data_IF_405202371353
#
_entry.id   IF_405202371353
#
_cell.length_a   1.000
_cell.length_b   1.000
_cell.length_c   1.000
_cell.angle_alpha   90.00
_cell.angle_beta   90.00
_cell.angle_gamma   90.00
#
_symmetry.space_group_name_H-M   'P 1'
#
loop_
_entity.id
_entity.type
_entity.pdbx_description
1 polymer ?
#
# COMPACT_ATOMS: atom_id res chain seq x y z
N UNK A 1 1.96 13.88 1.66
CA UNK A 1 3.22 13.79 2.89
C UNK A 1 4.45 12.36 2.66
N UNK A 2 5.09 12.64 2.50
CA UNK A 2 6.74 11.90 2.55
C UNK A 2 6.66 10.60 3.70
N UNK A 3 7.46 9.64 3.27
CA UNK A 3 7.09 9.00 4.61
C UNK A 3 8.68 8.46 5.02
N UNK A 4 9.48 9.42 4.92
CA UNK A 4 11.02 9.46 5.26
C UNK A 4 10.82 9.10 6.62
N UNK A 5 10.80 9.36 7.62
CA UNK A 5 10.32 8.58 9.23
C UNK A 5 10.37 7.45 9.04
N UNK A 6 9.81 6.56 8.65
CA UNK A 6 9.32 5.27 8.07
C UNK A 6 10.24 4.76 7.22
N UNK A 7 10.95 4.99 6.16
CA UNK A 7 12.19 4.05 5.28
C UNK A 7 13.47 4.54 5.47
N UNK A 8 13.70 4.20 6.57
CA UNK A 8 15.46 4.79 6.58
C UNK A 8 16.13 4.31 5.56
N UNK A 9 17.36 4.89 5.72
CA UNK A 9 18.31 5.20 4.23
C UNK A 9 18.83 3.73 3.88
N UNK A 10 18.49 2.12 4.50
CA UNK A 10 18.66 0.98 3.97
C UNK A 10 17.74 0.83 3.19
N UNK A 11 16.68 1.45 2.52
CA UNK A 11 15.60 0.94 1.87
C UNK A 11 15.82 1.78 0.93
N UNK A 12 14.93 1.75 -0.60
CA UNK A 12 14.66 2.32 -1.85
C UNK A 12 14.09 3.90 -1.52
N UNK A 13 14.98 4.83 -2.03
CA UNK A 13 14.70 6.36 -2.40
C UNK A 13 13.01 6.36 -2.40
N UNK A 14 12.09 7.06 -1.92
CA UNK A 14 11.11 7.02 -2.06
C UNK A 14 10.50 8.67 -2.42
N UNK A 15 9.86 8.96 -2.86
CA UNK A 15 9.40 10.47 -3.00
C UNK A 15 8.17 10.64 -3.39
N UNK A 16 7.22 11.91 -3.19
CA UNK A 16 6.13 12.11 -2.74
C UNK A 16 5.09 11.59 -2.07
N UNK A 17 4.12 10.87 -2.35
CA UNK A 17 3.06 10.27 -1.35
C UNK A 17 3.96 8.64 -1.35
N UNK A 18 5.21 8.20 -1.18
CA UNK A 18 5.66 7.00 -0.80
C UNK A 18 5.69 6.07 -2.12
N UNK A 19 6.19 7.20 -3.27
CA UNK A 19 6.00 6.25 -4.53
C UNK A 19 7.71 5.66 -4.34
N UNK A 20 8.19 4.31 -4.51
CA UNK A 20 9.71 4.27 -4.42
C UNK A 20 10.03 4.32 -5.59
N UNK A 21 11.15 4.78 -5.93
CA UNK A 21 12.11 5.10 -6.91
C UNK A 21 12.48 3.88 -7.99
N UNK A 22 12.49 3.66 -9.66
CA UNK A 22 12.73 2.30 -9.88
C UNK A 22 14.17 2.69 -10.39
N UNK A 23 14.73 1.88 -10.69
CA UNK A 23 15.84 2.15 -11.68
C UNK A 23 15.70 2.77 -12.82
N UNK A 24 16.22 3.60 -13.26
CA UNK A 24 15.76 4.94 -14.27
C UNK A 24 15.28 5.46 -14.51
N UNK A 25 14.30 5.65 -13.22
CA UNK A 25 13.77 7.10 -12.68
C UNK A 25 14.28 7.77 -12.30
N UNK A 26 14.12 9.32 -13.08
CA UNK A 26 14.32 10.56 -12.23
C UNK A 26 13.47 11.41 -11.94
N UNK A 27 13.24 11.90 -10.39
CA UNK A 27 12.45 12.58 -9.85
C UNK A 27 12.75 14.43 -9.13
N UNK A 28 12.15 15.36 -9.75
CA UNK A 28 12.77 16.73 -8.95
C UNK A 28 12.50 16.02 -8.13
N UNK A 29 13.94 17.05 -6.76
CA UNK A 29 13.33 17.11 -5.06
C UNK A 29 12.98 17.97 -5.11
N UNK A 30 12.03 19.04 -5.95
CA UNK A 30 11.48 20.18 -5.56
C UNK A 30 10.10 19.80 -6.46
N UNK A 31 9.02 18.39 -6.63
CA UNK A 31 8.11 17.64 -6.55
C UNK A 31 6.82 18.65 -5.89
N UNK A 32 5.89 19.16 -6.86
CA UNK A 32 5.02 19.83 -6.75
C UNK A 32 3.67 18.45 -6.08
N UNK A 33 2.86 19.01 -5.00
CA UNK A 33 1.72 18.64 -4.81
C UNK A 33 0.71 17.99 -6.21
N UNK A 34 0.88 18.25 -6.69
CA UNK A 34 0.59 17.98 -8.01
C UNK A 34 0.72 17.31 -8.74
N UNK A 35 1.95 16.89 -9.25
CA UNK A 35 3.05 15.79 -9.19
C UNK A 35 2.86 14.24 -8.51
N UNK A 36 3.28 14.70 -6.95
CA UNK A 36 2.85 13.60 -6.25
C UNK A 36 1.64 12.83 -6.60
N UNK A 37 0.36 13.88 -6.21
CA UNK A 37 -0.72 13.54 -6.80
C UNK A 37 -0.92 12.51 -7.66
N UNK A 38 -0.23 12.92 -8.79
CA UNK A 38 -0.61 12.38 -10.36
C UNK A 38 0.11 10.81 -10.27
N UNK A 39 1.46 10.77 -9.50
CA UNK A 39 2.32 9.92 -9.27
C UNK A 39 1.64 8.57 -8.42
N UNK A 40 0.46 9.05 -7.50
CA UNK A 40 0.12 8.52 -6.51
C UNK A 40 -0.97 7.82 -7.41
N UNK A 41 -1.61 8.51 -7.87
CA UNK A 41 -3.33 8.31 -9.01
C UNK A 41 -2.29 6.71 -9.68
N UNK A 42 -1.31 7.17 -10.68
CA UNK A 42 -0.69 6.04 -11.94
C UNK A 42 -0.32 5.07 -10.73
N UNK A 43 -0.12 5.19 -9.73
CA UNK A 43 0.60 3.98 -9.15
C UNK A 43 -0.52 2.88 -8.30
N UNK A 44 -1.25 3.72 -7.87
CA UNK A 44 -3.08 2.90 -7.39
C UNK A 44 -3.27 2.32 -8.62
N UNK A 45 -3.09 3.23 -9.55
CA UNK A 45 -4.14 2.59 -11.23
C UNK A 45 -3.32 0.98 -11.78
N UNK A 46 -2.23 0.74 -11.83
CA UNK A 46 -1.37 -0.09 -11.95
C UNK A 46 -1.32 -1.16 -10.85
N UNK A 47 -1.65 -1.00 -9.53
CA UNK A 47 -1.90 -2.03 -8.70
C UNK A 47 -3.35 -2.35 -8.81
N UNK A 48 -4.51 -1.67 -8.78
CA UNK A 48 -5.43 -1.95 -9.46
C UNK A 48 -5.86 -3.17 -10.21
N UNK A 49 -4.81 -2.55 -11.28
CA UNK A 49 -4.98 -3.39 -12.55
C UNK A 49 -4.52 -5.30 -12.46
N UNK A 50 -3.41 -4.83 -11.56
CA UNK A 50 -2.91 -6.28 -10.96
C UNK A 50 -3.59 -7.22 -10.02
N UNK A 51 -4.65 -6.09 -9.48
CA UNK A 51 -5.35 -7.02 -8.60
C UNK A 51 -6.95 -6.95 -9.09
N UNK A 52 -6.77 -6.89 -10.64
CA UNK A 52 -8.47 -6.94 -11.31
C UNK A 52 -9.04 -8.17 -10.75
N UNK A 53 -9.22 -9.03 -10.25
CA UNK A 53 -9.51 -10.35 -10.57
C UNK A 53 -9.74 -10.32 -9.52
N UNK A 54 -9.55 -9.57 -8.27
CA UNK A 54 -10.66 -9.79 -6.88
C UNK A 54 -11.73 -8.54 -6.84
N UNK A 55 -12.23 -7.95 -8.23
CA UNK A 55 -13.24 -7.07 -8.45
C UNK A 55 -13.56 -6.09 -7.20
N UNK A 56 -14.58 -6.28 -6.47
CA UNK A 56 -14.80 -5.02 -5.73
C UNK A 56 -13.45 -4.99 -4.65
N UNK A 57 -12.46 -5.72 -4.45
CA UNK A 57 -11.31 -5.49 -3.39
C UNK A 57 -10.41 -4.87 -4.37
N UNK A 58 -10.32 -4.83 -5.37
CA UNK A 58 -8.84 -4.42 -6.08
C UNK A 58 -8.31 -2.90 -5.44
N UNK A 59 -9.13 -2.44 -5.18
CA UNK A 59 -8.83 -1.01 -4.52
C UNK A 59 -8.07 -0.90 -3.23
N UNK A 60 -8.96 -2.22 -2.48
CA UNK A 60 -8.45 -2.16 -1.02
C UNK A 60 -7.26 -2.92 -0.80
N UNK A 61 -6.90 -4.04 -1.92
CA UNK A 61 -5.45 -4.35 -1.76
C UNK A 61 -4.63 -3.27 -2.69
N UNK A 62 -4.76 -2.79 -3.53
CA UNK A 62 -3.58 -2.10 -4.58
C UNK A 62 -4.02 -0.81 -2.93
N UNK A 63 -4.24 -0.78 -2.07
CA UNK A 63 -3.63 0.31 -1.31
C UNK A 63 -2.87 0.18 -0.57
N UNK A 64 -2.87 -1.60 0.33
CA UNK A 64 -2.57 -2.21 1.02
C UNK A 64 -1.16 -2.19 0.48
N UNK A 65 -0.48 -2.41 -0.77
CA UNK A 65 0.24 -3.07 -1.74
C UNK A 65 1.08 -1.84 -1.88
N UNK A 66 0.68 -0.94 -2.37
CA UNK A 66 0.97 1.14 -2.70
C UNK A 66 2.28 1.10 -1.27
N UNK A 67 1.47 0.71 -0.23
CA UNK A 67 1.82 0.91 1.21
C UNK A 67 3.10 -0.32 1.92
N UNK A 68 2.63 -1.16 1.41
CA UNK A 68 3.56 -2.64 2.04
C UNK A 68 4.39 -3.45 1.02
N UNK A 69 4.16 -3.24 0.28
CA UNK A 69 4.48 -3.90 -1.29
C UNK A 69 3.44 -5.13 -1.78
N UNK A 70 3.79 -5.33 -2.88
CA UNK A 70 3.08 -6.07 -3.48
C UNK A 70 3.71 -8.08 -2.88
N UNK A 71 4.64 -7.79 -2.49
CA UNK A 71 5.19 -9.16 -2.57
C UNK A 71 4.92 -9.46 -1.26
N UNK A 72 4.87 -8.59 -0.04
CA UNK A 72 3.91 -9.15 1.10
C UNK A 72 2.77 -9.39 1.18
N UNK A 73 1.86 -8.40 0.44
CA UNK A 73 0.54 -8.96 -0.02
C UNK A 73 0.37 -10.21 -0.59
N UNK A 74 0.86 -10.64 -1.64
CA UNK A 74 1.12 -12.40 -2.33
C UNK A 74 0.69 -13.00 -1.38
N UNK A 75 1.89 -12.76 -0.32
CA UNK A 75 2.19 -14.08 0.36
C UNK A 75 1.79 -13.88 1.84
N UNK A 76 0.97 -12.88 1.74
CA UNK A 76 -0.07 -13.16 2.97
C UNK A 76 -0.88 -14.56 3.21
N UNK A 77 -1.55 -14.66 4.63
CA UNK A 77 -2.30 -15.27 4.87
C UNK A 77 -3.76 -14.76 4.25
N UNK A 78 -3.85 -13.55 4.37
CA UNK A 78 -5.16 -12.40 3.85
C UNK A 78 -5.50 -12.69 2.51
N UNK A 79 -4.33 -12.71 1.37
CA UNK A 79 -4.52 -12.84 0.15
C UNK A 79 -5.07 -14.48 0.15
N UNK A 80 -4.52 -15.17 0.73
CA UNK A 80 -4.75 -17.03 0.54
C UNK A 80 -6.08 -17.03 0.79
N UNK A 81 -6.57 -15.98 1.61
CA UNK A 81 -7.93 -16.45 2.21
C UNK A 81 -9.22 -15.62 0.85
N UNK A 82 -8.28 -14.57 0.60
CA UNK A 82 -9.30 -13.69 -0.60
C UNK A 82 -9.51 -14.77 -1.64
N UNK A 83 -8.69 -15.45 -1.87
CA UNK A 83 -8.37 -16.41 -3.34
C UNK A 83 -9.29 -17.44 -3.19
N UNK A 84 -9.56 -18.02 -2.12
CA UNK A 84 -10.31 -19.41 -2.12
C UNK A 84 -11.65 -18.70 -1.52
N UNK A 85 -12.10 -17.53 -1.65
CA UNK A 85 -13.35 -16.55 -1.36
C UNK A 85 -13.69 -16.15 -0.20
N UNK A 86 -12.79 -16.36 0.95
CA UNK A 86 -13.03 -15.80 2.02
C UNK A 86 -12.43 -14.50 2.43
N UNK A 87 -13.53 -13.59 2.71
CA UNK A 87 -13.46 -12.44 2.77
C UNK A 87 -13.69 -12.31 4.27
N UNK A 88 -13.49 -12.65 5.13
CA UNK A 88 -13.38 -12.66 6.47
C UNK A 88 -11.93 -12.53 6.57
N UNK A 89 -11.34 -10.48 6.71
CA UNK A 89 -10.23 -10.58 6.47
C UNK A 89 -9.76 -9.37 7.04
N UNK A 90 -10.50 -8.72 8.30
CA UNK A 90 -10.37 -7.07 8.91
C UNK A 90 -8.95 -7.75 10.20
N UNK A 91 -9.01 -8.65 10.79
CA UNK A 91 -7.83 -9.05 11.11
C UNK A 91 -6.33 -9.13 10.61
N UNK A 92 -6.60 -9.72 9.38
CA UNK A 92 -5.42 -10.11 8.77
C UNK A 92 -5.20 -8.82 7.92
N UNK A 93 -6.38 -7.38 7.04
CA UNK A 93 -5.69 -6.29 7.44
C UNK A 93 -5.38 -5.40 8.24
N UNK A 94 -5.91 -5.25 9.13
CA UNK A 94 -4.70 -4.74 10.04
C UNK A 94 -3.93 -4.90 10.79
N UNK A 95 -3.58 -6.59 10.98
CA UNK A 95 -2.22 -6.94 11.57
C UNK A 95 -1.06 -6.27 10.20
N UNK A 96 -1.25 -6.03 8.75
CA UNK A 96 -0.39 -5.10 8.83
C UNK A 96 0.26 -3.82 9.65
N UNK A 97 0.27 -3.55 10.49
CA UNK A 97 0.62 -2.51 11.39
C UNK A 97 2.04 -2.35 11.85
N UNK A 98 2.78 -3.38 11.32
CA UNK A 98 4.41 -3.43 11.41
C UNK A 98 5.49 -2.27 11.06
N UNK A 99 6.18 -2.04 11.57
CA UNK A 99 7.41 -1.17 10.55
C UNK A 99 8.61 -1.86 11.34
N UNK A 100 9.53 -2.92 10.86
CA UNK A 100 10.53 -3.39 10.97
C UNK A 100 10.44 -4.37 12.03
N UNK A 101 9.94 -5.27 12.39
CA UNK A 101 9.30 -6.17 13.33
C UNK A 101 8.27 -5.25 14.33
N UNK A 102 8.05 -3.97 14.67
CA UNK A 102 7.02 -3.59 15.45
C UNK A 102 6.23 -3.23 15.14
N UNK A 103 5.48 -2.95 15.98
CA UNK A 103 4.21 -2.32 15.85
C UNK A 103 4.19 -0.51 16.22
N UNK A 104 3.85 -0.24 15.12
CA UNK A 104 3.47 1.13 15.03
C UNK A 104 1.91 1.61 14.52
N UNK A 105 0.82 2.30 15.68
CA UNK A 105 0.16 2.79 16.33
C UNK A 105 -0.42 3.51 15.27
N UNK A 106 0.21 4.71 14.43
CA UNK A 106 -0.44 5.08 13.60
C UNK A 106 -0.41 4.16 12.36
N UNK A 107 0.56 3.29 12.12
CA UNK A 107 0.01 2.74 11.13
C UNK A 107 -1.46 1.84 10.82
N UNK A 108 -1.64 1.06 12.41
CA UNK A 108 -2.80 0.18 12.97
C UNK A 108 -3.94 1.43 12.44
N UNK A 109 -3.91 2.21 12.89
CA UNK A 109 -4.90 3.61 12.72
C UNK A 109 -5.20 3.51 11.30
N UNK A 110 -4.33 3.63 10.34
CA UNK A 110 -4.45 3.60 8.99
C UNK A 110 -5.23 2.64 8.41
N UNK A 111 -3.93 1.28 8.74
CA UNK A 111 -4.82 0.06 8.03
C UNK A 111 -7.09 -0.20 8.74
N UNK A 112 -6.61 0.38 9.90
CA UNK A 112 -8.53 0.35 10.23
C UNK A 112 -9.60 0.94 9.54
N UNK A 113 -8.97 2.68 8.78
CA UNK A 113 -9.48 3.39 8.58
C UNK A 113 -9.52 2.97 6.79
N UNK A 114 -8.26 2.87 6.14
CA UNK A 114 -8.40 1.84 4.84
C UNK A 114 -9.65 1.03 4.70
N UNK A 115 -9.69 -0.01 5.75
CA UNK A 115 -10.40 -0.89 5.49
C UNK A 115 -11.69 -0.47 5.84
N UNK A 116 -11.83 0.46 6.67
CA UNK A 116 -13.68 1.08 6.73
C UNK A 116 -14.07 1.77 5.67
N UNK A 117 -12.90 2.44 4.85
CA UNK A 117 -13.54 3.17 3.23
C UNK A 117 -13.63 2.62 2.12
N UNK A 118 -12.71 1.28 2.55
CA UNK A 118 -13.05 1.21 1.33
C UNK A 118 -13.22 -0.52 0.81
N UNK A 119 -13.45 -1.51 2.35
CA UNK A 119 -14.09 -2.58 2.18
C UNK A 119 -15.48 -2.74 1.99
N UNK A 120 -15.92 -3.19 0.96
CA UNK A 120 -17.39 -3.31 0.29
C UNK A 120 -18.03 -4.73 0.88
N UNK A 121 -18.83 -4.52 1.85
CA UNK A 121 -19.04 -6.22 2.41
C UNK A 121 -19.89 -6.88 1.38
#
# INVERSE_FOLDING_TARGET
KKYEGLHGPKHHPYVGYGHKLLPGERFSPKMTERQADALLRSDLRKLCAMFRGFGRDSLLLATLAYNVGCGKVMKSRMYAKMRSGNRNIYRDYVDFKRWNGKIVPSIERRRKMEYLLLFTP
#
